data_IF_966330140471
#
_entry.id   IF_966330140471
#
_cell.length_a   1.000
_cell.length_b   1.000
_cell.length_c   1.000
_cell.angle_alpha   90.00
_cell.angle_beta   90.00
_cell.angle_gamma   90.00
#
_symmetry.space_group_name_H-M   'P 1'
#
loop_
_entity.id
_entity.type
_entity.pdbx_description
1 polymer ?
#
# COMPACT_ATOMS: atom_id res chain seq x y z
N UNK A 1 -3.13 -24.67 -7.34
CA UNK A 1 -3.58 -23.66 -6.37
C UNK A 1 -3.43 -23.45 -5.00
N UNK A 2 -3.09 -22.34 -4.54
CA UNK A 2 -1.98 -22.22 -3.37
C UNK A 2 -3.31 -22.23 -2.27
N UNK A 3 -3.21 -22.49 -1.35
CA UNK A 3 -4.02 -22.83 -0.24
C UNK A 3 -4.16 -20.94 0.28
N UNK A 4 -5.27 -20.50 0.91
CA UNK A 4 -5.44 -19.28 1.15
C UNK A 4 -4.54 -18.68 2.11
N UNK A 5 -3.94 -19.16 3.18
CA UNK A 5 -2.98 -19.46 3.75
C UNK A 5 -1.54 -18.62 3.05
N UNK A 6 -1.22 -19.16 2.33
CA UNK A 6 0.14 -19.07 1.33
C UNK A 6 -0.51 -17.96 0.31
N UNK A 7 -1.54 -17.66 0.30
CA UNK A 7 -1.50 -16.44 -0.87
C UNK A 7 -0.83 -14.98 0.10
N UNK A 8 -0.21 -14.20 -0.58
CA UNK A 8 0.30 -12.74 -0.12
C UNK A 8 -0.63 -11.96 0.48
N UNK A 9 -0.39 -11.30 1.64
CA UNK A 9 -1.09 -10.26 2.49
C UNK A 9 -0.80 -9.01 2.11
N UNK A 10 -2.17 -8.46 1.59
CA UNK A 10 -1.46 -6.71 1.10
C UNK A 10 -2.37 -6.06 2.41
N UNK A 11 -1.89 -5.22 2.51
CA UNK A 11 -2.39 -3.85 3.77
C UNK A 11 -3.19 -3.02 2.75
N UNK A 12 -4.28 -2.57 2.66
CA UNK A 12 -4.65 -0.93 1.81
C UNK A 12 -5.12 -0.49 2.70
N UNK A 13 -4.39 1.08 2.84
CA UNK A 13 -4.70 1.94 3.49
C UNK A 13 -5.25 2.95 3.06
N UNK A 14 -6.86 3.51 2.98
CA UNK A 14 -6.96 4.23 2.22
C UNK A 14 -8.92 4.27 3.34
N UNK A 15 -9.06 5.74 3.48
CA UNK A 15 -10.17 6.37 4.16
C UNK A 15 -11.56 6.13 3.65
N UNK A 16 -11.23 6.24 2.63
CA UNK A 16 -12.49 5.35 1.57
C UNK A 16 -12.94 4.05 1.18
N UNK A 17 -13.91 3.46 1.73
CA UNK A 17 -14.24 2.25 1.34
C UNK A 17 -14.70 1.83 -0.04
N UNK A 18 -15.37 2.13 -0.74
CA UNK A 18 -15.42 2.48 -1.69
C UNK A 18 -14.47 2.10 -2.80
N UNK A 19 -12.87 2.78 -2.51
CA UNK A 19 -11.54 2.47 -3.37
C UNK A 19 -10.78 1.76 -2.85
N UNK A 20 -10.92 1.17 -1.37
CA UNK A 20 -10.70 -0.25 -0.57
C UNK A 20 -11.33 -1.36 -2.15
N UNK A 21 -12.26 -1.27 -1.54
CA UNK A 21 -13.28 -2.52 -2.31
C UNK A 21 -12.72 -2.48 -4.10
N UNK A 22 -12.57 -1.33 -4.45
CA UNK A 22 -12.31 -1.09 -5.90
C UNK A 22 -10.49 -2.04 -6.00
N UNK A 23 -10.13 -1.82 -5.18
CA UNK A 23 -8.60 -2.40 -4.73
C UNK A 23 -8.14 -3.96 -4.87
N UNK A 24 -9.40 -4.21 -3.93
CA UNK A 24 -9.43 -5.56 -3.96
C UNK A 24 -9.75 -5.74 -5.23
N UNK A 25 -11.01 -5.28 -5.39
CA UNK A 25 -11.52 -6.25 -7.01
C UNK A 25 -10.59 -6.29 -8.34
N UNK A 26 -9.65 -5.45 -8.45
CA UNK A 26 -8.99 -5.12 -9.28
C UNK A 26 -7.81 -5.87 -8.92
N UNK A 27 -6.79 -6.09 -8.06
CA UNK A 27 -6.07 -7.00 -7.22
C UNK A 27 -6.22 -8.65 -7.18
N UNK A 28 -7.72 -8.73 -7.42
CA UNK A 28 -8.02 -9.87 -7.18
C UNK A 28 -8.04 -11.06 -6.07
N UNK A 29 -8.12 -12.45 -6.71
CA UNK A 29 -8.49 -13.47 -5.53
C UNK A 29 -6.49 -14.39 -5.09
N UNK A 30 -5.90 -13.31 -6.04
CA UNK A 30 -4.28 -14.12 -5.29
C UNK A 30 -4.03 -13.38 -4.24
N UNK A 31 -4.97 -12.91 -3.19
CA UNK A 31 -4.13 -12.06 -2.05
C UNK A 31 -4.59 -12.19 -0.72
N UNK A 32 -4.67 -12.64 -0.19
CA UNK A 32 -4.84 -12.05 1.14
C UNK A 32 -5.44 -10.36 1.37
N UNK A 33 -6.49 -9.80 2.19
CA UNK A 33 -6.27 -8.66 2.26
C UNK A 33 -6.19 -8.13 4.40
N UNK A 34 -5.98 -6.95 4.61
CA UNK A 34 -6.00 -6.05 5.59
C UNK A 34 -6.28 -4.96 5.18
N UNK A 35 -7.53 -4.17 5.99
CA UNK A 35 -7.68 -2.74 5.47
C UNK A 35 -7.55 -1.66 6.29
N UNK A 36 -6.68 -1.00 6.47
CA UNK A 36 -6.80 0.71 7.28
C UNK A 36 -7.57 1.78 6.82
N UNK A 37 -8.28 2.53 7.75
CA UNK A 37 -8.94 4.00 7.34
C UNK A 37 -7.79 4.84 7.62
N UNK A 38 -7.10 4.45 8.77
CA UNK A 38 -5.73 5.55 8.93
C UNK A 38 -4.48 4.89 9.70
N UNK A 39 -3.81 5.50 10.11
CA UNK A 39 -2.76 5.23 10.09
C UNK A 39 -2.44 4.44 11.52
N UNK A 40 -3.03 4.43 12.78
CA UNK A 40 -3.23 4.09 13.67
C UNK A 40 -4.07 3.00 13.33
N UNK A 41 -5.08 2.31 12.43
CA UNK A 41 -5.38 0.80 11.71
C UNK A 41 -3.95 0.06 11.34
N UNK A 42 -3.36 1.33 10.49
CA UNK A 42 -2.82 0.56 9.91
C UNK A 42 -1.05 -0.31 10.34
N UNK A 43 -0.94 1.17 11.77
CA UNK A 43 -0.14 0.62 12.60
C UNK A 43 -0.14 -0.77 13.20
N UNK A 44 -1.63 -1.22 13.61
CA UNK A 44 -2.13 -2.41 14.81
C UNK A 44 -1.88 -2.89 13.50
N UNK A 45 -2.24 -3.03 12.18
CA UNK A 45 -2.05 -3.99 10.99
C UNK A 45 -0.88 -4.66 11.04
N UNK A 46 -0.10 -3.68 11.00
CA UNK A 46 1.50 -4.16 10.89
C UNK A 46 2.02 -5.05 12.47
N UNK A 47 1.68 -4.59 13.13
CA UNK A 47 1.61 -5.59 14.49
C UNK A 47 1.15 -6.74 14.61
N UNK A 48 -0.09 -6.95 13.86
CA UNK A 48 -0.91 -7.95 14.52
C UNK A 48 -0.58 -8.77 12.94
N UNK A 49 -0.22 -8.57 11.79
CA UNK A 49 0.09 -9.48 10.87
C UNK A 49 1.43 -8.55 10.07
N UNK A 50 1.32 -9.63 8.95
CA UNK A 50 2.82 -9.23 8.43
C UNK A 50 2.45 -9.38 6.84
N UNK A 51 2.09 -8.06 6.36
CA UNK A 51 1.82 -7.32 5.20
C UNK A 51 2.85 -8.08 4.16
N UNK A 52 2.59 -8.59 3.08
CA UNK A 52 3.80 -8.39 2.36
C UNK A 52 4.28 -7.31 1.22
N UNK A 53 2.91 -6.49 1.24
CA UNK A 53 2.99 -5.40 0.11
C UNK A 53 2.18 -4.31 1.32
N UNK A 54 2.38 -2.81 0.97
CA UNK A 54 1.65 -2.04 1.59
C UNK A 54 1.23 -1.02 0.18
N UNK A 55 -0.14 -0.67 -0.03
CA UNK A 55 -0.88 -0.13 -0.81
C UNK A 55 -1.18 1.15 -0.10
N UNK A 56 -0.68 2.25 -0.12
CA UNK A 56 -1.02 3.37 1.17
C UNK A 56 -1.48 4.83 -0.19
N UNK A 57 -2.83 5.25 0.54
CA UNK A 57 -3.11 6.84 0.22
C UNK A 57 -2.12 7.69 0.86
N UNK A 58 -1.59 8.65 0.56
CA UNK A 58 -0.71 9.83 1.47
C UNK A 58 -2.19 10.51 2.15
N UNK A 59 -2.82 10.74 1.79
CA UNK A 59 -3.85 11.46 2.06
C UNK A 59 -5.10 10.97 3.25
N UNK A 60 -4.39 10.31 4.15
CA UNK A 60 -5.31 9.73 5.27
C UNK A 60 -5.75 10.92 6.41
N UNK A 61 -6.93 10.60 7.15
CA UNK A 61 -7.11 11.64 8.09
C UNK A 61 -6.33 11.69 9.14
N UNK A 62 -5.85 12.55 9.82
CA UNK A 62 -4.84 12.69 11.65
C UNK A 62 -3.63 12.58 10.73
N UNK A 63 -2.69 11.61 10.95
CA UNK A 63 -1.27 11.63 10.52
C UNK A 63 -1.06 11.32 9.19
N UNK A 64 -0.60 11.55 8.83
CA UNK A 64 0.01 11.35 7.40
C UNK A 64 0.37 10.44 6.31
N UNK A 65 -0.23 9.71 5.77
CA UNK A 65 0.71 8.70 4.86
C UNK A 65 2.21 8.70 4.52
N UNK A 66 2.40 10.15 4.54
CA UNK A 66 3.68 10.37 4.48
C UNK A 66 5.02 9.96 5.46
N UNK A 67 4.10 10.55 6.55
CA UNK A 67 4.96 10.27 8.03
C UNK A 67 5.16 9.11 8.29
N UNK A 68 3.65 7.97 8.12
CA UNK A 68 3.82 6.55 8.50
C UNK A 68 4.98 6.07 7.36
N UNK A 69 4.56 6.65 6.57
CA UNK A 69 6.15 5.91 5.60
C UNK A 69 7.10 5.99 6.19
N UNK A 70 7.63 6.89 6.34
CA UNK A 70 8.86 7.33 6.75
C UNK A 70 9.33 6.87 7.83
N UNK A 71 8.39 6.52 9.04
CA UNK A 71 8.51 5.97 10.19
C UNK A 71 8.63 4.03 9.75
N UNK A 72 8.04 3.76 8.78
CA UNK A 72 8.65 2.66 8.63
C UNK A 72 9.73 2.23 8.18
N UNK A 73 10.08 3.02 6.95
CA UNK A 73 11.43 2.78 6.60
C UNK A 73 12.94 3.24 7.67
N UNK A 74 12.20 4.24 8.81
CA UNK A 74 13.46 4.20 9.61
C UNK A 74 13.33 3.12 10.80
N UNK A 75 12.58 2.07 10.89
CA UNK A 75 12.58 0.71 11.25
C UNK A 75 13.41 -0.17 10.34
N UNK A 76 14.59 -0.66 11.22
CA UNK A 76 14.91 -1.92 10.81
C UNK A 76 14.98 -2.70 10.23
N UNK A 77 14.90 -3.54 9.00
CA UNK A 77 13.77 -4.73 9.21
C UNK A 77 14.67 -5.62 8.09
N UNK A 78 14.92 -6.80 7.65
CA UNK A 78 15.74 -7.69 7.30
C UNK A 78 15.26 -7.38 6.21
N UNK A 79 14.22 -7.40 5.73
CA UNK A 79 13.20 -7.58 4.44
C UNK A 79 12.09 -6.17 4.37
N UNK A 80 12.43 -4.86 4.26
CA UNK A 80 11.39 -3.77 3.94
C UNK A 80 10.32 -4.23 3.50
N UNK A 81 9.16 -3.92 3.57
CA UNK A 81 7.90 -3.98 3.03
C UNK A 81 8.07 -3.11 1.70
N UNK A 82 7.55 -3.79 0.86
CA UNK A 82 7.62 -3.03 -0.48
C UNK A 82 6.09 -2.15 -0.52
N UNK A 83 5.98 -0.86 -0.81
CA UNK A 83 5.13 0.54 -0.46
C UNK A 83 4.70 0.99 -1.39
N UNK A 84 3.41 1.03 -2.54
CA UNK A 84 2.99 1.45 -3.10
C UNK A 84 2.05 2.57 -2.83
N UNK A 85 2.52 4.06 -3.44
CA UNK A 85 1.76 4.99 -2.81
C UNK A 85 1.01 5.44 -4.05
N UNK A 86 -0.64 5.11 -3.70
CA UNK A 86 -1.54 5.29 -4.33
C UNK A 86 -2.57 6.95 -4.14
N UNK A 87 -2.40 7.85 -5.39
CA UNK A 87 -2.56 9.77 -4.48
C UNK A 87 -3.51 10.12 -5.57
N UNK A 88 -4.36 11.06 -6.10
CA UNK A 88 -4.74 12.20 -6.23
C UNK A 88 -3.58 13.25 -6.39
N UNK A 89 -2.96 13.46 -5.74
CA UNK A 89 -1.70 14.34 -5.75
C UNK A 89 -0.54 13.78 -6.41
N UNK A 90 -0.28 13.97 -7.85
CA UNK A 90 0.20 13.22 -9.36
C UNK A 90 1.23 14.30 -10.02
N UNK A 91 1.31 15.19 -9.17
CA UNK A 91 2.69 16.18 -9.58
C UNK A 91 4.17 15.83 -9.85
N UNK A 92 4.81 16.05 -10.77
CA UNK A 92 6.41 15.65 -10.48
C UNK A 92 6.81 15.54 -8.88
N UNK A 93 6.61 17.00 -8.00
CA UNK A 93 6.71 17.22 -6.89
C UNK A 93 6.33 15.85 -5.93
N UNK A 94 5.09 15.54 -5.87
CA UNK A 94 4.26 14.91 -5.18
C UNK A 94 4.93 13.52 -5.27
N UNK A 95 5.21 12.93 -6.61
CA UNK A 95 5.97 11.90 -6.81
C UNK A 95 7.02 11.80 -6.43
N UNK A 96 7.76 12.59 -6.25
CA UNK A 96 9.26 13.30 -5.74
C UNK A 96 9.33 12.91 -4.30
N UNK A 97 8.00 13.84 -3.37
CA UNK A 97 8.26 13.71 -1.80
C UNK A 97 7.96 12.15 -1.51
N UNK A 98 6.53 11.28 -2.67
CA UNK A 98 6.47 9.57 -2.05
C UNK A 98 7.86 8.88 -2.44
N UNK A 99 8.27 8.92 -3.23
CA UNK A 99 9.82 8.22 -3.58
C UNK A 99 11.07 8.74 -2.69
N UNK A 100 10.63 9.98 -2.03
CA UNK A 100 11.54 10.06 -1.38
C UNK A 100 11.42 9.93 0.34
N UNK A 101 10.55 9.85 0.70
CA UNK A 101 10.23 8.96 1.80
C UNK A 101 10.16 7.36 1.94
N UNK A 102 10.02 7.10 1.20
CA UNK A 102 10.38 5.67 0.97
C UNK A 102 9.59 4.63 0.28
N UNK A 103 8.83 5.38 -0.66
CA UNK A 103 7.85 4.46 -1.49
C UNK A 103 8.64 4.07 -2.74
N UNK A 104 8.24 2.26 -3.05
CA UNK A 104 8.79 2.22 -4.06
C UNK A 104 8.16 2.16 -5.57
N UNK A 105 7.16 2.60 -5.53
CA UNK A 105 6.00 3.25 -6.60
C UNK A 105 5.16 3.67 -6.45
N UNK A 106 4.60 4.60 -7.40
CA UNK A 106 3.58 5.77 -7.23
C UNK A 106 2.61 5.64 -8.39
N UNK A 107 1.39 5.17 -8.22
CA UNK A 107 -0.01 5.02 -8.86
C UNK A 107 -0.59 6.38 -8.57
N UNK A 108 -0.86 7.14 -9.93
CA UNK A 108 -1.63 7.99 -9.70
C UNK A 108 -3.29 7.78 -9.73
N UNK A 109 -4.31 8.77 -9.09
CA UNK A 109 -6.02 8.62 -9.14
C UNK A 109 -6.20 9.39 -10.10
N UNK A 110 -7.25 9.01 -11.15
CA UNK A 110 -7.66 7.92 -11.24
C UNK A 110 -6.51 6.85 -11.56
N UNK A 111 -6.00 5.73 -11.24
CA UNK A 111 -5.46 4.75 -11.90
C UNK A 111 -6.02 3.39 -12.90
N UNK A 112 -5.33 3.64 -13.74
CA UNK A 112 -5.41 1.91 -15.00
C UNK A 112 -5.49 0.88 -14.14
N UNK A 113 -6.39 0.22 -13.79
CA UNK A 113 -6.70 -1.36 -13.39
C UNK A 113 -5.29 -2.35 -13.31
N UNK A 114 -4.73 -2.03 -14.44
CA UNK A 114 -3.65 -2.84 -14.91
C UNK A 114 -2.40 -2.54 -14.45
N UNK A 115 -2.21 -1.24 -14.60
CA UNK A 115 -0.90 -0.40 -13.91
C UNK A 115 -0.66 -1.12 -12.69
N UNK A 116 -2.06 -0.64 -11.78
CA UNK A 116 -1.71 -1.33 -10.48
C UNK A 116 -1.80 -2.37 -10.21
N UNK A 117 -2.23 -3.13 -10.55
CA UNK A 117 -2.38 -4.99 -10.07
C UNK A 117 -1.08 -5.20 -10.83
N UNK A 118 0.32 -4.82 -12.02
CA UNK A 118 1.35 -5.12 -12.45
C UNK A 118 2.07 -4.63 -11.74
N UNK A 119 2.07 -3.47 -10.75
CA UNK A 119 2.85 -3.30 -9.64
C UNK A 119 3.28 -3.67 -8.45
N UNK A 120 2.22 -4.16 -8.15
CA UNK A 120 1.81 -5.22 -7.18
C UNK A 120 2.67 -5.69 -7.08
N UNK A 121 1.84 -6.95 -8.45
CA UNK A 121 2.50 -8.21 -8.36
C UNK A 121 4.34 -8.37 -8.87
N UNK A 122 4.65 -7.11 -9.29
CA UNK A 122 6.35 -7.27 -9.53
C UNK A 122 6.88 -6.96 -8.05
N UNK A 123 6.25 -6.19 -7.20
CA UNK A 123 7.21 -5.67 -6.06
C UNK A 123 6.87 -6.75 -4.85
N UNK A 124 5.95 -7.57 -5.21
CA UNK A 124 5.68 -9.11 -4.23
C UNK A 124 6.49 -10.21 -4.98
N UNK A 125 7.21 -9.91 -6.52
CA UNK A 125 7.79 -11.13 -6.92
C UNK A 125 9.26 -10.56 -6.92
N UNK A 126 9.55 -9.21 -6.39
CA UNK A 126 11.22 -9.54 -6.78
C UNK A 126 11.92 -9.71 -5.44
#
# INVERSE_FOLDING_TARGET
MAAPALRPLILICDDELPLRELIKAVLGDGYRYVEAEDVGQAEEALEESKPEAIVLDVMLPGKSGLEFLSELRAKRRKKPIPVVVVSAWQSADDQRTALDAGADAFVGKPFDPKDLASVVEALIAA
#
